data_IF_636103055744
#
_entry.id   IF_636103055744
#
_cell.length_a   1.000
_cell.length_b   1.000
_cell.length_c   1.000
_cell.angle_alpha   90.00
_cell.angle_beta   90.00
_cell.angle_gamma   90.00
#
_symmetry.space_group_name_H-M   'P 1'
#
loop_
_entity.id
_entity.type
_entity.pdbx_description
1 polymer ?
#
# COMPACT_ATOMS: atom_id res chain seq x y z
N UNK A 1 -26.42 1.37 -23.57
CA UNK A 1 -25.18 1.04 -22.92
C UNK A 1 -24.20 0.40 -23.82
N UNK A 2 -22.96 0.21 -23.60
CA UNK A 2 -21.70 0.53 -24.40
C UNK A 2 -20.45 -0.79 -23.60
N UNK A 3 -20.10 -1.32 -25.14
CA UNK A 3 -19.56 -2.49 -24.39
C UNK A 3 -17.95 -2.18 -25.00
N UNK A 4 -16.81 -1.80 -23.35
CA UNK A 4 -15.25 -1.83 -23.76
C UNK A 4 -14.83 -2.87 -23.95
N UNK A 5 -13.69 -2.82 -25.03
CA UNK A 5 -12.63 -4.19 -24.64
C UNK A 5 -11.88 -4.15 -23.13
N UNK A 6 -12.18 -4.98 -22.27
CA UNK A 6 -11.25 -4.42 -21.19
C UNK A 6 -10.30 -5.67 -21.20
N UNK A 7 -9.58 -5.30 -20.22
CA UNK A 7 -7.81 -6.34 -20.31
C UNK A 7 -8.63 -7.50 -19.72
N UNK A 8 -7.73 -8.49 -19.67
CA UNK A 8 -7.76 -9.93 -19.00
C UNK A 8 -8.07 -10.09 -17.04
N UNK A 9 -6.99 -9.12 -16.93
CA UNK A 9 -6.97 -8.74 -15.49
C UNK A 9 -8.25 -7.96 -14.75
N UNK A 10 -8.29 -7.09 -15.12
CA UNK A 10 -9.76 -6.03 -15.45
C UNK A 10 -11.48 -7.30 -14.94
N UNK A 11 -11.76 -8.09 -16.60
CA UNK A 11 -12.56 -9.48 -16.28
C UNK A 11 -12.10 -10.42 -15.28
N UNK A 12 -10.97 -10.52 -15.17
CA UNK A 12 -10.66 -11.69 -13.77
C UNK A 12 -11.35 -11.24 -12.33
N UNK A 13 -11.23 -10.04 -12.02
CA UNK A 13 -11.51 -9.15 -10.59
C UNK A 13 -13.31 -8.64 -10.98
N UNK A 14 -13.80 -9.30 -11.96
CA UNK A 14 -15.54 -9.20 -12.09
C UNK A 14 -15.92 -7.91 -12.59
N UNK A 15 -15.26 -7.00 -13.18
CA UNK A 15 -15.49 -5.73 -13.82
C UNK A 15 -16.05 -6.16 -14.96
N UNK A 16 -17.51 -5.78 -15.20
CA UNK A 16 -18.20 -5.81 -16.56
C UNK A 16 -18.05 -5.03 -17.48
N UNK A 17 -18.14 -5.51 -18.31
CA UNK A 17 -17.36 -4.65 -19.94
C UNK A 17 -18.60 -3.89 -20.91
N UNK A 18 -19.63 -3.91 -19.91
CA UNK A 18 -20.67 -2.89 -20.39
C UNK A 18 -21.06 -1.58 -19.27
N UNK A 19 -20.89 -0.41 -20.18
CA UNK A 19 -20.78 0.60 -19.39
C UNK A 19 -22.22 1.29 -19.73
N UNK A 20 -23.14 2.28 -18.98
CA UNK A 20 -23.91 3.19 -19.49
C UNK A 20 -23.37 4.15 -20.44
N UNK A 21 -24.28 4.38 -21.53
CA UNK A 21 -23.26 5.36 -22.45
C UNK A 21 -22.98 6.75 -22.51
N UNK A 22 -24.17 7.23 -21.84
CA UNK A 22 -23.95 8.75 -21.64
C UNK A 22 -23.01 9.16 -20.32
N UNK A 23 -22.19 7.98 -19.54
CA UNK A 23 -21.37 8.10 -18.63
C UNK A 23 -20.30 8.23 -19.16
N UNK A 24 -19.78 7.83 -20.60
CA UNK A 24 -18.25 7.45 -21.20
C UNK A 24 -18.02 9.04 -21.24
N UNK A 25 -16.67 9.19 -21.34
CA UNK A 25 -15.56 10.54 -21.65
C UNK A 25 -14.93 9.95 -22.53
N UNK A 26 -14.55 11.36 -22.95
CA UNK A 26 -13.39 11.01 -23.65
C UNK A 26 -11.65 10.96 -22.75
N UNK A 27 -11.16 9.98 -23.64
CA UNK A 27 -10.03 9.44 -22.95
C UNK A 27 -8.95 10.75 -22.95
N UNK A 28 -8.54 10.70 -21.89
CA UNK A 28 -7.17 11.88 -21.72
C UNK A 28 -5.92 10.89 -21.35
N UNK A 29 -4.78 10.87 -22.18
CA UNK A 29 -3.87 9.97 -21.49
C UNK A 29 -2.68 10.46 -20.46
N UNK A 30 -2.68 9.37 -19.90
CA UNK A 30 -2.28 9.83 -18.14
C UNK A 30 -0.55 10.24 -18.93
N UNK A 31 -0.30 11.52 -17.86
CA UNK A 31 0.88 12.41 -18.19
C UNK A 31 1.94 11.73 -16.55
N UNK A 32 2.88 10.61 -17.86
CA UNK A 32 3.85 9.69 -16.54
C UNK A 32 4.93 10.04 -16.49
N UNK A 33 5.39 11.42 -16.37
CA UNK A 33 6.57 12.41 -15.88
C UNK A 33 5.79 12.74 -14.43
N UNK A 34 4.58 13.55 -14.39
CA UNK A 34 3.68 13.35 -13.17
C UNK A 34 2.94 12.43 -12.47
N UNK A 35 2.71 11.37 -12.99
CA UNK A 35 1.72 10.31 -12.63
C UNK A 35 2.98 8.94 -13.24
N UNK A 36 4.50 8.79 -12.80
CA UNK A 36 4.40 7.36 -13.00
C UNK A 36 3.98 6.42 -12.28
N UNK A 37 3.83 5.22 -12.50
CA UNK A 37 3.26 3.80 -12.36
C UNK A 37 1.85 3.56 -12.54
N UNK A 38 1.21 3.62 -13.30
CA UNK A 38 -0.42 4.13 -13.47
C UNK A 38 -0.79 2.15 -14.14
N UNK A 39 0.42 1.76 -14.80
CA UNK A 39 -0.37 0.37 -15.46
C UNK A 39 -0.71 -0.57 -14.12
N UNK A 40 -1.73 -1.21 -15.37
CA UNK A 40 -3.30 -2.27 -14.33
C UNK A 40 -2.69 -3.28 -13.20
N UNK A 41 -1.46 -3.36 -13.69
CA UNK A 41 -0.45 -4.30 -12.66
C UNK A 41 0.04 -3.78 -11.55
N UNK A 42 0.59 -2.60 -11.44
CA UNK A 42 1.01 -1.38 -10.63
C UNK A 42 -0.34 -0.70 -9.84
N UNK A 43 -1.26 -0.66 -10.33
CA UNK A 43 -2.46 -0.08 -9.98
C UNK A 43 -3.40 -1.17 -8.99
N UNK A 44 -3.45 -2.63 -9.14
CA UNK A 44 -4.09 -3.83 -8.87
C UNK A 44 -2.79 -4.37 -7.79
N UNK A 45 -2.08 -4.69 -8.11
CA UNK A 45 -0.97 -5.09 -7.29
C UNK A 45 -0.78 -4.38 -6.17
N UNK A 46 -1.35 -3.23 -5.65
CA UNK A 46 -1.49 -2.81 -4.38
C UNK A 46 -2.12 -3.98 -3.31
N UNK A 47 -3.44 -4.72 -3.67
CA UNK A 47 -3.73 -5.30 -2.81
C UNK A 47 -3.62 -6.69 -2.64
N UNK A 48 -3.14 -6.85 -3.66
CA UNK A 48 -2.55 -9.32 -3.49
C UNK A 48 -0.94 -8.90 -2.97
N UNK A 49 -0.43 -7.82 -2.78
CA UNK A 49 0.98 -7.85 -1.83
C UNK A 49 0.48 -7.85 -0.03
N UNK A 50 -0.58 -8.68 0.27
CA UNK A 50 -1.01 -8.60 1.43
C UNK A 50 -0.07 -8.89 2.56
N UNK A 51 1.29 -8.54 2.30
CA UNK A 51 2.40 -9.38 3.43
C UNK A 51 3.80 -8.46 3.34
N UNK A 52 4.00 -7.67 2.48
CA UNK A 52 5.19 -6.97 1.40
C UNK A 52 5.21 -5.78 1.95
N UNK A 53 4.27 -5.00 1.40
CA UNK A 53 3.93 -3.64 1.02
C UNK A 53 3.61 -3.24 3.05
N UNK A 54 2.55 -4.02 3.94
CA UNK A 54 2.43 -3.50 4.90
C UNK A 54 3.16 -3.20 5.63
N UNK A 55 4.39 -3.79 5.62
CA UNK A 55 5.51 -3.48 6.89
C UNK A 55 6.91 -3.22 6.14
N UNK A 56 6.90 -1.95 5.47
CA UNK A 56 8.09 -0.96 5.45
C UNK A 56 9.27 -0.62 6.60
N UNK A 57 8.94 -1.08 7.44
CA UNK A 57 9.77 -1.41 8.54
C UNK A 57 10.79 -1.99 8.76
N UNK A 58 12.06 -1.67 9.26
CA UNK A 58 13.23 -2.64 9.45
C UNK A 58 13.64 -3.58 10.60
N UNK A 59 13.85 -2.59 11.49
CA UNK A 59 13.75 -2.98 12.90
C UNK A 59 13.72 -1.64 13.91
N UNK A 60 13.52 -2.26 15.06
CA UNK A 60 13.50 -1.31 16.23
C UNK A 60 14.73 -1.21 16.88
N UNK A 61 15.42 0.39 16.69
CA UNK A 61 17.13 0.59 17.53
C UNK A 61 16.71 0.65 19.14
N UNK A 62 15.86 1.70 19.14
CA UNK A 62 15.94 1.62 20.88
C UNK A 62 14.13 1.89 21.22
N UNK A 63 13.85 1.89 22.38
CA UNK A 63 13.00 2.15 22.83
C UNK A 63 13.11 3.61 24.63
N UNK A 64 12.04 4.05 24.61
CA UNK A 64 12.69 5.23 25.67
C UNK A 64 10.76 4.67 26.25
N UNK A 65 11.05 5.23 28.04
CA UNK A 65 9.42 4.77 28.47
C UNK A 65 9.60 3.87 28.81
N UNK A 66 7.97 3.09 29.79
CA UNK A 66 7.88 1.73 29.85
C UNK A 66 6.52 1.42 29.94
N UNK A 67 5.86 0.36 29.32
CA UNK A 67 4.24 -0.18 29.37
C UNK A 67 4.02 0.84 28.00
N UNK A 68 2.51 1.25 28.33
CA UNK A 68 1.73 1.74 27.54
C UNK A 68 2.24 3.29 27.08
N UNK A 69 3.37 3.94 27.56
CA UNK A 69 3.75 4.98 27.04
C UNK A 69 5.34 5.01 26.86
N UNK A 70 5.62 3.70 26.94
CA UNK A 70 7.08 3.30 25.74
C UNK A 70 6.53 3.87 24.35
N UNK A 71 7.90 4.69 23.92
CA UNK A 71 8.45 5.07 22.39
C UNK A 71 9.63 4.25 22.18
N UNK A 72 9.42 4.18 20.68
CA UNK A 72 10.20 3.21 19.79
C UNK A 72 10.88 3.85 18.91
N UNK A 73 11.81 3.44 18.91
CA UNK A 73 12.73 4.29 17.62
C UNK A 73 12.88 3.07 16.32
N UNK A 74 12.32 3.89 15.14
CA UNK A 74 12.05 2.66 14.20
C UNK A 74 12.72 2.98 13.07
N UNK A 75 13.58 2.13 12.44
CA UNK A 75 14.14 1.91 11.18
C UNK A 75 13.21 1.63 10.29
N UNK A 76 13.41 2.62 9.12
CA UNK A 76 12.37 1.80 8.15
C UNK A 76 13.31 1.12 6.95
N UNK A 77 12.78 0.45 5.97
CA UNK A 77 13.10 -0.36 4.94
C UNK A 77 13.88 1.00 3.75
N UNK A 78 13.39 2.46 4.47
CA UNK A 78 13.67 3.30 3.12
C UNK A 78 15.01 4.16 3.51
N UNK A 79 15.41 3.69 5.08
CA UNK A 79 16.62 4.39 5.43
C UNK A 79 16.24 5.64 6.44
N UNK A 80 15.00 5.94 6.75
CA UNK A 80 14.73 6.90 7.23
C UNK A 80 14.58 6.25 9.21
N UNK A 81 14.53 7.03 9.83
CA UNK A 81 14.45 7.12 11.27
C UNK A 81 13.07 7.72 12.12
N UNK A 82 12.54 6.83 12.77
CA UNK A 82 10.77 7.68 13.52
C UNK A 82 10.82 7.36 14.67
N UNK A 83 9.98 8.02 15.63
CA UNK A 83 9.91 7.64 16.85
C UNK A 83 8.50 7.16 17.04
N UNK A 84 8.21 5.94 17.48
CA UNK A 84 7.01 5.60 17.10
C UNK A 84 6.11 5.12 18.81
N UNK A 85 4.59 5.82 18.96
CA UNK A 85 4.06 4.81 20.52
C UNK A 85 3.63 3.46 20.60
N UNK A 86 3.89 2.87 21.47
CA UNK A 86 3.33 1.26 21.80
C UNK A 86 2.03 1.03 20.90
N UNK A 87 1.10 2.05 21.40
CA UNK A 87 -0.11 1.71 20.61
C UNK A 87 -0.19 1.49 19.32
N UNK A 88 0.94 1.88 18.55
CA UNK A 88 1.00 1.83 17.12
C UNK A 88 1.91 0.42 16.68
N UNK A 89 3.01 0.30 17.65
CA UNK A 89 4.04 -0.79 17.67
C UNK A 89 3.66 -2.05 17.60
N UNK A 90 2.84 -1.84 18.58
CA UNK A 90 2.36 -3.34 19.11
C UNK A 90 1.47 -4.09 18.02
N UNK A 91 1.11 -3.46 17.21
CA UNK A 91 0.38 -3.93 15.87
C UNK A 91 1.66 -4.92 14.86
N UNK A 92 2.38 -4.79 14.53
CA UNK A 92 3.97 -4.71 13.63
C UNK A 92 4.32 -6.16 14.22
N UNK A 93 4.92 -7.60 13.52
CA UNK A 93 5.83 -8.11 13.78
C UNK A 93 6.80 -8.04 14.69
N UNK A 94 7.82 -6.66 13.96
CA UNK A 94 9.01 -6.58 14.71
C UNK A 94 8.79 -5.98 15.90
N UNK A 95 7.80 -6.21 16.76
CA UNK A 95 7.89 -5.59 17.85
C UNK A 95 8.22 -6.47 18.66
N UNK A 96 7.93 -8.66 18.57
CA UNK A 96 8.46 -9.41 19.01
C UNK A 96 10.37 -9.71 19.13
N UNK A 97 10.65 -9.64 17.16
CA UNK A 97 11.58 -9.56 16.75
C UNK A 97 12.42 -8.96 18.10
N UNK A 98 12.10 -7.58 18.47
CA UNK A 98 12.97 -6.60 19.80
C UNK A 98 12.76 -6.66 20.88
N UNK A 99 12.10 -8.20 21.55
CA UNK A 99 11.48 -8.12 23.13
C UNK A 99 12.27 -9.49 22.61
N UNK A 100 12.03 -10.24 21.89
CA UNK A 100 13.39 -11.29 22.18
C UNK A 100 15.07 -11.38 22.04
#
# INVERSE_FOLDING_TARGET
SYKLELSADLRRRGLHDVFHSSLLRIHEPNDDRLFPGRLDSQLFELEDAEGEREWAVDRILSHKGSATGAVFEVLWKSGDCTWMPYAQISRLPVLADYLD
#
